data_IF_968877672698
#
_entry.id   IF_968877672698
#
_cell.length_a   1.000
_cell.length_b   1.000
_cell.length_c   1.000
_cell.angle_alpha   90.00
_cell.angle_beta   90.00
_cell.angle_gamma   90.00
#
_symmetry.space_group_name_H-M   'P 1'
#
loop_
_entity.id
_entity.type
_entity.pdbx_description
1 polymer ?
#
# COMPACT_ATOMS: atom_id res chain seq x y z
N UNK A 1 -6.75 -4.29 -2.07
CA UNK A 1 -8.00 -3.25 -0.82
C UNK A 1 -7.58 -2.28 -0.13
N UNK A 2 -6.57 -1.75 0.28
CA UNK A 2 -6.40 -0.85 1.03
C UNK A 2 -5.89 0.56 -0.07
N UNK A 3 -5.27 0.26 -1.58
CA UNK A 3 -4.89 1.17 -2.24
C UNK A 3 -5.89 1.63 -3.19
N UNK A 4 -7.02 1.03 -3.35
CA UNK A 4 -8.22 1.34 -4.16
C UNK A 4 -9.29 2.01 -2.97
N UNK A 5 -8.91 2.04 -1.17
CA UNK A 5 -9.61 2.75 -0.75
C UNK A 5 -8.50 4.45 -0.50
N UNK A 6 -7.81 4.07 -0.23
CA UNK A 6 -6.99 6.04 -0.47
C UNK A 6 -7.31 6.17 -2.15
N UNK A 7 -7.27 5.85 -3.28
CA UNK A 7 -7.82 6.49 -4.34
C UNK A 7 -8.74 6.75 -4.42
N UNK A 8 -9.92 6.20 -3.59
CA UNK A 8 -11.33 7.04 -3.24
C UNK A 8 -11.07 8.04 -2.35
N UNK A 9 -10.43 7.99 -1.65
CA UNK A 9 -10.36 9.21 -0.62
C UNK A 9 -9.70 10.25 -1.15
N UNK A 10 -8.95 9.71 -1.88
CA UNK A 10 -7.97 11.35 -3.02
C UNK A 10 -9.12 11.83 -3.63
N UNK A 11 -10.50 11.19 -3.85
CA UNK A 11 -11.43 11.62 -5.01
C UNK A 11 -12.52 12.65 -4.08
N UNK A 12 -12.16 12.98 -2.84
CA UNK A 12 -12.70 13.76 -1.93
C UNK A 12 -12.72 15.42 -1.43
N UNK A 13 -13.72 15.93 -1.49
CA UNK A 13 -13.53 17.56 -1.05
C UNK A 13 -12.18 17.53 -0.17
N UNK A 14 -12.15 16.99 0.84
CA UNK A 14 -11.34 17.17 2.02
C UNK A 14 -9.83 17.54 1.72
N UNK A 15 -8.91 18.06 2.11
CA UNK A 15 -7.58 17.85 1.73
C UNK A 15 -6.31 17.44 2.29
N UNK A 16 -7.05 16.75 3.43
CA UNK A 16 -6.19 16.07 4.65
C UNK A 16 -7.10 15.49 5.45
N UNK A 17 -6.00 14.37 6.11
CA UNK A 17 -7.03 13.41 7.35
C UNK A 17 -5.57 12.96 7.86
N UNK A 18 -5.80 12.76 9.32
CA UNK A 18 -5.17 12.17 10.40
C UNK A 18 -5.05 10.91 10.33
N UNK A 19 -3.61 10.70 10.17
CA UNK A 19 -2.71 8.98 9.87
C UNK A 19 -3.61 8.07 10.87
N UNK A 20 -3.85 8.13 12.04
CA UNK A 20 -4.48 7.59 13.21
C UNK A 20 -6.02 6.99 12.42
N UNK A 21 -6.74 8.27 12.19
CA UNK A 21 -8.07 8.02 11.10
C UNK A 21 -8.09 6.78 9.78
N UNK A 22 -6.84 7.02 9.22
CA UNK A 22 -6.77 6.38 8.13
C UNK A 22 -6.19 5.35 8.52
N UNK A 23 -5.35 4.50 9.19
CA UNK A 23 -4.98 3.94 10.26
C UNK A 23 -6.14 2.45 10.54
N UNK A 24 -6.96 3.23 11.30
CA UNK A 24 -8.38 2.83 11.44
C UNK A 24 -9.25 2.20 10.38
N UNK A 25 -9.50 2.69 9.39
CA UNK A 25 -10.59 2.77 8.04
C UNK A 25 -9.45 1.26 7.05
N UNK A 26 -8.24 1.69 6.89
CA UNK A 26 -7.56 0.67 6.17
C UNK A 26 -7.25 -0.61 7.34
N UNK A 27 -7.66 -0.69 8.29
CA UNK A 27 -7.52 -2.00 9.22
C UNK A 27 -6.40 -2.38 9.52
N UNK A 28 -5.03 -0.84 9.80
CA UNK A 28 -4.25 -1.38 10.20
C UNK A 28 -4.41 -1.03 11.78
N UNK A 29 -5.48 -0.45 12.16
CA UNK A 29 -5.67 -0.56 13.70
C UNK A 29 -7.17 -1.29 14.17
N UNK A 30 -7.50 -1.78 15.22
CA UNK A 30 -8.22 -2.58 15.41
C UNK A 30 -9.61 -1.18 15.86
N UNK A 31 -10.82 -1.27 15.78
CA UNK A 31 -11.52 -0.63 16.01
C UNK A 31 -11.76 -0.45 17.70
N UNK A 32 -11.68 -1.86 17.89
CA UNK A 32 -11.89 -2.06 19.88
C UNK A 32 -10.91 -1.47 20.58
N UNK A 33 -11.04 -0.85 21.86
CA UNK A 33 -10.05 -0.51 22.65
C UNK A 33 -9.37 -1.60 22.83
N UNK A 34 -8.26 -1.58 22.32
CA UNK A 34 -7.12 -2.89 22.91
C UNK A 34 -6.35 -2.12 23.76
N UNK A 35 -6.10 -3.05 25.05
CA UNK A 35 -5.24 -2.60 25.93
C UNK A 35 -3.69 -2.37 25.79
N UNK A 36 -3.77 -3.50 24.53
CA UNK A 36 -2.30 -3.04 24.05
C UNK A 36 -2.13 -2.18 23.01
N UNK A 37 -1.30 -1.11 23.29
CA UNK A 37 -0.81 0.09 22.50
C UNK A 37 -0.76 0.07 21.13
N UNK A 38 -1.36 -0.06 20.44
CA UNK A 38 -2.00 -0.54 18.72
C UNK A 38 -1.05 1.18 18.21
N UNK A 39 0.65 1.15 18.55
CA UNK A 39 1.45 1.75 18.33
C UNK A 39 2.14 1.24 16.60
N UNK A 40 2.29 -0.04 16.67
CA UNK A 40 2.72 -0.95 15.71
C UNK A 40 1.73 -0.32 14.27
N UNK A 41 0.18 -0.44 14.72
CA UNK A 41 -0.63 -0.79 13.74
C UNK A 41 -0.02 0.67 12.96
N UNK A 42 -0.72 1.75 13.58
CA UNK A 42 -0.15 3.56 13.17
C UNK A 42 1.41 3.37 12.38
N UNK A 43 2.55 2.87 12.75
CA UNK A 43 3.57 2.90 12.42
C UNK A 43 3.75 2.35 11.09
N UNK A 44 2.87 1.53 10.79
CA UNK A 44 2.97 0.42 9.50
C UNK A 44 1.98 1.13 8.66
N UNK A 45 0.88 1.70 9.03
CA UNK A 45 0.00 2.64 8.17
C UNK A 45 0.74 3.73 7.58
N UNK A 46 1.81 4.31 8.63
CA UNK A 46 2.71 5.67 8.46
C UNK A 46 3.79 5.19 7.06
N UNK A 47 4.35 4.09 7.16
CA UNK A 47 5.46 3.70 6.21
C UNK A 47 4.59 2.88 5.08
N UNK A 48 3.33 2.55 5.09
CA UNK A 48 2.67 2.27 3.88
C UNK A 48 1.94 3.46 3.25
N UNK A 49 1.88 4.60 3.83
CA UNK A 49 1.47 5.67 2.84
C UNK A 49 2.05 6.45 2.90
N UNK A 50 3.78 6.45 2.87
CA UNK A 50 4.80 7.16 2.89
C UNK A 50 5.47 6.00 1.72
N UNK A 51 5.46 4.85 1.36
CA UNK A 51 5.76 4.17 0.05
C UNK A 51 4.79 4.13 -1.05
N UNK A 52 3.43 4.70 -0.69
CA UNK A 52 2.65 5.01 -1.52
C UNK A 52 2.67 6.75 -2.37
N UNK A 53 3.32 7.32 -1.52
CA UNK A 53 3.65 9.07 -2.39
C UNK A 53 2.71 9.81 -1.81
N UNK A 54 1.61 9.26 0.03
CA UNK A 54 0.47 9.94 0.10
C UNK A 54 0.89 10.48 1.22
N UNK A 55 1.70 10.83 2.17
CA UNK A 55 2.07 11.38 2.96
C UNK A 55 2.68 12.98 3.20
N UNK A 56 1.81 13.64 4.52
CA UNK A 56 2.40 15.09 4.18
C UNK A 56 2.57 15.29 5.74
N UNK A 57 2.80 16.43 6.16
CA UNK A 57 2.76 16.93 7.75
C UNK A 57 1.87 17.88 7.69
N UNK A 58 1.36 18.62 8.68
CA UNK A 58 0.87 19.97 8.94
C UNK A 58 1.56 20.81 9.63
N UNK A 59 0.57 21.89 9.76
CA UNK A 59 1.56 22.92 10.65
C UNK A 59 2.00 22.28 11.99
N UNK A 60 1.47 21.94 12.45
CA UNK A 60 2.09 21.47 14.07
C UNK A 60 2.97 20.27 13.92
N UNK A 61 3.23 19.53 12.56
CA UNK A 61 4.38 18.46 12.64
C UNK A 61 3.40 16.90 12.29
N UNK A 62 2.36 17.21 12.75
CA UNK A 62 1.21 15.95 12.84
C UNK A 62 1.45 15.35 11.76
N UNK A 63 1.29 14.05 11.35
CA UNK A 63 1.78 13.19 10.11
C UNK A 63 -0.02 12.93 9.44
N UNK A 64 -0.25 13.78 7.97
CA UNK A 64 -1.59 13.48 7.73
C UNK A 64 -1.42 12.42 6.41
N UNK A 65 -2.57 12.28 5.83
CA UNK A 65 -2.50 11.71 4.83
C UNK A 65 -3.13 13.04 3.22
N UNK A 66 -1.97 13.34 2.43
CA UNK A 66 -2.56 14.77 1.50
C UNK A 66 -3.74 14.17 0.20
N UNK A 67 -4.70 14.26 0.70
CA UNK A 67 -5.64 13.76 -0.98
C UNK A 67 -5.55 14.26 -1.29
N UNK A 68 -5.13 15.60 -2.17
CA UNK A 68 -5.44 16.69 -2.98
C UNK A 68 -3.93 16.59 -4.06
N UNK A 69 -2.96 16.83 -3.24
CA UNK A 69 -1.42 16.89 -3.80
C UNK A 69 -1.46 15.51 -4.31
N UNK A 70 -1.75 14.73 -3.33
CA UNK A 70 -1.57 13.18 -3.92
C UNK A 70 -1.90 12.44 -4.90
N UNK A 71 -2.76 13.13 -5.43
CA UNK A 71 -3.88 12.21 -6.80
C UNK A 71 -2.61 12.26 -7.82
N UNK A 72 -1.85 13.17 -7.92
CA UNK A 72 -0.65 13.07 -9.00
C UNK A 72 0.61 12.20 -8.61
N UNK A 73 1.36 11.73 -7.76
CA UNK A 73 1.91 10.70 -7.16
C UNK A 73 1.76 9.58 -6.56
N UNK A 74 0.36 9.55 -6.46
CA UNK A 74 -0.37 7.74 -5.74
C UNK A 74 0.40 6.56 -6.84
N UNK A 75 0.89 5.78 -6.46
CA UNK A 75 1.40 5.15 -6.81
C UNK A 75 1.61 3.41 -6.50
N UNK A 76 1.02 2.21 -6.65
CA UNK A 76 1.21 1.17 -6.12
C UNK A 76 2.42 0.16 -6.48
N UNK A 77 3.42 0.41 -5.57
CA UNK A 77 4.66 -0.08 -5.90
C UNK A 77 4.61 -1.69 -6.28
N UNK A 78 5.60 -2.19 -6.94
CA UNK A 78 5.62 -3.21 -7.26
C UNK A 78 5.75 -4.23 -6.11
N UNK A 79 4.65 -5.64 -6.30
CA UNK A 79 4.72 -6.68 -5.42
C UNK A 79 5.93 -6.97 -5.15
N UNK A 80 6.54 -7.10 -4.14
CA UNK A 80 7.69 -8.21 -3.98
C UNK A 80 7.66 -9.34 -4.07
N UNK A 81 5.87 -9.88 -4.13
CA UNK A 81 5.47 -11.10 -4.09
C UNK A 81 5.37 -11.84 -5.48
N UNK A 82 5.78 -10.70 -6.18
CA UNK A 82 5.71 -11.22 -8.40
C UNK A 82 6.23 -12.47 -8.57
N UNK A 83 5.87 -13.27 -8.06
CA UNK A 83 6.31 -14.95 -8.56
C UNK A 83 6.47 -14.57 -9.97
N UNK A 84 8.03 -15.37 -10.47
CA UNK A 84 8.58 -15.11 -11.59
C UNK A 84 7.51 -15.93 -12.48
N UNK A 85 6.77 -16.13 -13.11
CA UNK A 85 6.24 -16.88 -14.08
C UNK A 85 6.97 -17.88 -15.15
N UNK A 86 8.38 -17.46 -14.78
CA UNK A 86 9.31 -18.69 -15.95
C UNK A 86 9.11 -19.99 -14.88
N UNK A 87 8.08 -20.58 -15.86
CA UNK A 87 7.84 -22.18 -15.81
C UNK A 87 8.64 -22.10 -16.40
N UNK A 88 10.22 -23.44 -15.97
CA UNK A 88 11.23 -23.18 -16.43
C UNK A 88 10.76 -24.75 -17.08
N UNK A 89 9.78 -25.43 -17.08
CA UNK A 89 9.46 -26.61 -18.54
C UNK A 89 8.94 -26.03 -19.87
N UNK A 90 9.23 -24.79 -20.07
CA UNK A 90 8.74 -23.93 -21.30
C UNK A 90 10.13 -23.54 -22.20
N UNK A 91 10.98 -24.18 -21.40
CA UNK A 91 12.63 -24.38 -22.25
C UNK A 91 12.43 -25.12 -23.49
N UNK A 92 12.56 -24.33 -24.42
CA UNK A 92 12.80 -24.90 -25.89
C UNK A 92 13.63 -26.02 -26.44
N UNK A 93 14.72 -25.74 -25.63
CA UNK A 93 15.55 -26.76 -25.42
C UNK A 93 15.28 -28.16 -25.16
N UNK A 94 14.36 -28.29 -23.89
CA UNK A 94 13.73 -29.56 -23.43
C UNK A 94 12.60 -30.15 -24.43
N UNK A 95 11.72 -29.80 -25.04
CA UNK A 95 10.96 -29.59 -25.96
C UNK A 95 11.76 -30.72 -27.74
N UNK A 96 12.87 -29.70 -27.75
CA UNK A 96 13.89 -30.51 -29.17
C UNK A 96 14.59 -32.00 -28.70
N UNK A 97 14.90 -32.30 -27.69
CA UNK A 97 15.91 -33.08 -27.02
C UNK A 97 14.79 -34.20 -26.92
N UNK A 98 13.52 -33.85 -26.78
CA UNK A 98 12.67 -35.27 -26.49
C UNK A 98 11.85 -35.57 -27.97
N UNK A 99 12.02 -34.90 -29.46
CA UNK A 99 11.59 -35.21 -30.66
C UNK A 99 13.26 -36.16 -31.45
N UNK A 100 14.14 -36.23 -30.43
CA UNK A 100 15.19 -36.99 -31.21
C UNK A 100 15.64 -38.77 -30.50
N UNK A 101 14.36 -39.41 -30.05
CA UNK A 101 14.30 -40.92 -29.29
C UNK A 101 13.39 -41.58 -30.29
#
# INVERSE_FOLDING_TARGET
MRYAAVKCMTRSYRPTLPVSYVAQILGFQSPEPSDEKDTGGLEECTEWLKAHGCLTTDSSGEMMLDAKASMATLFMPEPDDAVSHGDASLAVNDFLTRSLS
#
